data_IF_708577311230
#
_entry.id   IF_708577311230
#
_cell.length_a   1.000
_cell.length_b   1.000
_cell.length_c   1.000
_cell.angle_alpha   90.00
_cell.angle_beta   90.00
_cell.angle_gamma   90.00
#
_symmetry.space_group_name_H-M   'P 1'
#
loop_
_entity.id
_entity.type
_entity.pdbx_description
1 polymer ?
#
# COMPACT_ATOMS: atom_id res chain seq x y z
N UNK A 1 21.56 -1.10 -6.06
CA UNK A 1 20.86 -2.54 -5.11
C UNK A 1 20.50 -3.37 -6.32
N UNK A 2 21.20 -4.41 -5.95
CA UNK A 2 21.01 -5.81 -6.89
C UNK A 2 19.86 -6.48 -6.56
N UNK A 3 18.51 -6.21 -5.90
CA UNK A 3 17.38 -6.58 -5.29
C UNK A 3 16.75 -6.40 -6.66
N UNK A 4 15.68 -7.58 -7.36
CA UNK A 4 15.28 -7.47 -8.43
C UNK A 4 13.60 -6.75 -8.21
N UNK A 5 13.38 -6.51 -6.94
CA UNK A 5 12.45 -6.08 -6.44
C UNK A 5 12.54 -4.52 -6.45
N UNK A 6 13.52 -4.01 -6.32
CA UNK A 6 13.44 -2.53 -6.39
C UNK A 6 13.96 -2.18 -4.96
N UNK A 7 13.69 -2.71 -3.90
CA UNK A 7 13.36 -2.50 -2.55
C UNK A 7 14.01 -3.51 -1.36
N UNK A 8 14.71 -3.38 -0.19
CA UNK A 8 14.94 -4.14 0.38
C UNK A 8 14.41 -4.08 2.07
N UNK A 9 13.63 -4.91 2.71
CA UNK A 9 13.60 -4.25 3.75
C UNK A 9 15.08 -4.69 4.52
N UNK A 10 14.86 -4.47 6.38
CA UNK A 10 15.40 -4.58 7.28
C UNK A 10 14.77 -4.75 8.30
N UNK A 11 14.65 -5.56 8.98
CA UNK A 11 13.85 -6.37 10.37
C UNK A 11 14.89 -5.24 11.76
N UNK A 12 14.42 -4.32 11.92
CA UNK A 12 15.09 -3.77 13.68
C UNK A 12 14.61 -4.68 14.24
N UNK A 13 13.49 -5.67 14.57
CA UNK A 13 13.66 -6.49 15.72
C UNK A 13 14.21 -7.60 16.01
N UNK A 14 15.13 -7.78 17.43
CA UNK A 14 15.47 -8.47 17.70
C UNK A 14 15.00 -9.94 17.67
N UNK A 15 14.13 -9.98 18.07
CA UNK A 15 13.50 -11.22 18.12
C UNK A 15 11.95 -11.74 17.66
N UNK A 16 11.61 -12.80 16.92
CA UNK A 16 10.47 -13.25 16.07
C UNK A 16 9.23 -12.96 17.13
N UNK A 17 9.24 -12.72 18.31
CA UNK A 17 8.47 -13.23 19.44
C UNK A 17 7.86 -11.68 19.50
N UNK A 18 8.44 -10.61 18.77
CA UNK A 18 8.05 -9.68 19.08
C UNK A 18 6.69 -9.02 18.18
N UNK A 19 5.56 -8.95 18.18
CA UNK A 19 4.47 -8.78 17.30
C UNK A 19 4.71 -7.16 16.90
N UNK A 20 5.21 -6.31 17.65
CA UNK A 20 5.94 -4.93 16.72
C UNK A 20 6.38 -5.03 15.78
N UNK A 21 5.87 -4.51 14.70
CA UNK A 21 6.45 -4.13 13.61
C UNK A 21 7.52 -3.25 13.20
N UNK A 22 8.72 -2.74 13.10
CA UNK A 22 9.85 -1.33 13.69
C UNK A 22 10.96 -2.15 12.02
N UNK A 23 10.87 -1.92 10.42
CA UNK A 23 11.49 -2.16 10.01
C UNK A 23 11.97 -0.50 8.76
N UNK A 24 12.76 -0.87 8.48
CA UNK A 24 13.51 -0.06 7.33
C UNK A 24 13.43 -0.17 6.14
N UNK A 25 13.16 0.45 5.05
CA UNK A 25 12.88 -0.27 3.69
C UNK A 25 13.47 0.34 2.96
N UNK A 26 14.92 0.19 2.36
CA UNK A 26 14.99 1.24 1.30
C UNK A 26 14.79 0.64 -0.40
N UNK A 27 13.95 1.80 -0.89
CA UNK A 27 12.72 1.78 -2.26
C UNK A 27 13.96 2.40 -3.40
N UNK A 28 14.39 2.41 -4.28
CA UNK A 28 13.81 2.82 -5.45
C UNK A 28 12.79 3.16 -6.34
N UNK A 29 13.13 4.47 -7.59
CA UNK A 29 12.12 4.49 -8.31
C UNK A 29 11.90 3.41 -9.02
N UNK A 30 10.37 2.96 -9.68
CA UNK A 30 10.32 2.02 -10.28
C UNK A 30 10.01 1.32 -9.80
N UNK A 31 9.92 1.26 -8.48
CA UNK A 31 9.71 -0.20 -7.22
C UNK A 31 8.15 -0.25 -7.17
N UNK A 32 7.50 -0.88 -8.07
CA UNK A 32 6.40 -1.81 -7.66
C UNK A 32 5.79 -2.33 -6.50
N UNK A 33 5.10 -1.34 -5.62
CA UNK A 33 4.40 -2.43 -4.97
C UNK A 33 2.80 -2.78 -5.28
N UNK A 34 2.43 -3.54 -4.95
CA UNK A 34 0.39 -4.16 -5.07
C UNK A 34 0.06 -2.68 -4.58
N UNK A 35 -1.09 -2.74 -4.67
CA UNK A 35 -1.96 -2.49 -3.55
C UNK A 35 -2.82 -2.83 -2.63
N UNK A 36 -2.26 -2.70 -1.80
CA UNK A 36 -2.82 -3.56 -0.23
C UNK A 36 -3.17 -2.88 0.98
N UNK A 37 -3.46 -3.80 1.96
CA UNK A 37 -3.99 -3.12 3.17
C UNK A 37 -3.86 -3.65 4.12
N UNK A 38 -4.03 -3.38 5.51
CA UNK A 38 -3.42 -3.72 6.63
C UNK A 38 -4.76 -4.06 7.35
N UNK A 39 -5.68 -5.03 7.56
CA UNK A 39 -7.03 -4.58 7.80
C UNK A 39 -7.36 -4.55 9.53
N UNK A 40 -6.17 -4.87 10.26
CA UNK A 40 -6.38 -4.55 12.16
C UNK A 40 -5.15 -3.74 12.71
N UNK A 41 -4.53 -2.93 11.51
CA UNK A 41 -3.84 -1.94 12.05
C UNK A 41 -3.11 -0.85 11.47
N UNK A 42 -2.77 0.31 12.40
CA UNK A 42 -2.76 1.81 11.44
C UNK A 42 -1.48 1.58 11.10
N UNK A 43 -0.61 1.71 10.09
CA UNK A 43 0.80 1.89 9.39
C UNK A 43 1.51 3.26 9.95
N UNK A 44 2.96 3.76 10.51
CA UNK A 44 3.31 5.07 10.44
C UNK A 44 4.47 4.70 9.71
N UNK A 45 4.73 5.88 8.75
CA UNK A 45 5.71 5.62 7.97
C UNK A 45 6.48 7.00 8.10
N UNK A 46 7.53 7.07 8.15
CA UNK A 46 8.70 8.05 8.22
C UNK A 46 9.47 7.99 7.14
N UNK A 47 9.73 9.00 5.98
CA UNK A 47 10.47 9.01 5.16
C UNK A 47 12.09 9.84 6.17
N UNK A 48 13.01 9.15 5.65
CA UNK A 48 14.20 9.33 6.21
C UNK A 48 15.29 10.06 5.52
N UNK A 49 14.92 10.08 4.11
CA UNK A 49 15.70 10.32 2.73
C UNK A 49 15.00 10.01 1.74
N UNK A 50 15.51 10.78 0.84
CA UNK A 50 14.41 10.64 -0.97
C UNK A 50 13.37 11.36 -0.49
N UNK A 51 12.80 11.07 -2.15
CA UNK A 51 11.26 11.17 -2.18
C UNK A 51 10.23 10.19 -2.96
N UNK A 52 9.00 10.39 -2.11
CA UNK A 52 8.19 9.48 -2.71
C UNK A 52 6.67 9.88 -1.97
N UNK A 53 5.47 9.18 -2.30
CA UNK A 53 4.49 9.68 -2.47
C UNK A 53 3.79 8.09 -1.69
N UNK A 54 3.07 8.33 -0.84
CA UNK A 54 2.35 7.75 0.01
C UNK A 54 1.06 7.64 -0.71
N UNK A 55 0.12 6.87 -1.43
CA UNK A 55 -1.53 6.94 -2.58
C UNK A 55 -1.99 6.12 -1.63
N UNK A 56 -3.30 6.30 -1.41
CA UNK A 56 -4.59 5.86 -0.48
C UNK A 56 -5.81 6.10 -1.58
N UNK A 57 -6.34 4.65 -1.59
CA UNK A 57 -6.69 4.21 -2.50
C UNK A 57 -8.69 3.78 -1.96
N UNK A 58 -9.50 3.86 -2.51
CA UNK A 58 -10.84 3.57 -2.38
C UNK A 58 -11.42 1.98 -3.37
N UNK A 59 -11.88 1.19 -2.84
CA UNK A 59 -12.08 0.44 -3.36
C UNK A 59 -13.87 0.26 -4.19
N UNK A 60 -13.34 0.17 -5.70
CA UNK A 60 -14.93 0.51 -6.19
C UNK A 60 -15.21 -0.70 -6.88
N UNK A 61 -16.51 -0.89 -6.39
CA UNK A 61 -17.32 -2.96 -6.61
C UNK A 61 -18.42 -2.28 -7.78
N UNK A 62 -17.99 -2.71 -9.28
CA UNK A 62 -19.17 -2.76 -10.16
C UNK A 62 -19.69 -3.80 -10.62
N UNK A 63 -20.57 -4.38 -10.90
CA UNK A 63 -21.03 -5.08 -11.57
C UNK A 63 -21.29 -5.22 -13.03
N UNK A 64 -21.09 -6.11 -14.11
CA UNK A 64 -21.45 -5.69 -15.23
C UNK A 64 -22.74 -6.62 -16.13
N UNK A 65 -23.83 -5.52 -16.41
CA UNK A 65 -24.97 -6.26 -16.61
C UNK A 65 -24.66 -6.11 -18.39
N UNK A 66 -25.06 -7.65 -18.72
CA UNK A 66 -25.02 -7.89 -19.92
C UNK A 66 -26.94 -7.65 -20.04
N UNK A 67 -27.37 -6.49 -20.87
CA UNK A 67 -28.87 -6.35 -20.81
C UNK A 67 -29.62 -7.00 -21.68
N UNK A 68 -28.91 -8.15 -22.85
CA UNK A 68 -29.11 -8.67 -23.68
C UNK A 68 -29.63 -10.36 -23.26
N UNK A 69 -28.50 -10.48 -22.34
CA UNK A 69 -28.67 -11.96 -21.53
C UNK A 69 -29.45 -12.06 -20.16
N UNK A 70 -29.96 -10.42 -19.53
CA UNK A 70 -31.34 -10.26 -18.71
C UNK A 70 -32.47 -10.39 -19.38
N UNK A 71 -32.75 -10.38 -21.12
CA UNK A 71 -33.95 -10.53 -21.11
C UNK A 71 -33.44 -12.18 -21.53
N UNK A 72 -32.75 -13.09 -21.29
CA UNK A 72 -33.29 -14.63 -21.52
C UNK A 72 -33.11 -15.00 -20.20
N UNK A 73 -33.44 -14.54 -18.96
CA UNK A 73 -33.70 -15.15 -17.61
C UNK A 73 -32.32 -15.33 -17.17
N UNK A 74 -30.84 -14.64 -17.12
CA UNK A 74 -29.59 -15.02 -16.30
C UNK A 74 -30.47 -14.38 -15.01
N UNK A 75 -29.42 -14.97 -13.88
CA UNK A 75 -29.67 -14.80 -12.68
C UNK A 75 -28.53 -13.78 -12.27
N UNK A 76 -28.96 -13.12 -11.80
CA UNK A 76 -28.20 -11.93 -10.82
C UNK A 76 -26.76 -12.35 -10.30
N UNK A 77 -26.79 -13.86 -9.81
CA UNK A 77 -25.60 -14.46 -9.15
C UNK A 77 -24.63 -14.56 -10.65
N UNK A 78 -25.00 -14.66 -11.52
CA UNK A 78 -24.03 -14.79 -13.20
C UNK A 78 -23.27 -13.47 -13.05
N UNK A 79 -23.89 -12.42 -12.45
CA UNK A 79 -22.80 -10.99 -13.11
C UNK A 79 -21.78 -10.62 -12.75
N UNK A 80 -20.79 -10.69 -13.49
CA UNK A 80 -19.34 -10.40 -13.09
C UNK A 80 -18.70 -9.15 -12.34
N UNK A 81 -18.11 -9.51 -11.63
CA UNK A 81 -17.87 -8.70 -10.12
C UNK A 81 -16.64 -7.76 -10.84
N UNK A 82 -16.97 -6.71 -10.82
CA UNK A 82 -15.38 -5.46 -11.18
C UNK A 82 -15.19 -4.76 -9.57
N UNK A 83 -13.73 -5.02 -9.88
CA UNK A 83 -13.54 -4.63 -8.65
C UNK A 83 -12.45 -3.17 -8.97
N UNK A 84 -12.06 -2.08 -9.11
CA UNK A 84 -11.60 -1.16 -9.15
C UNK A 84 -10.93 0.16 -7.87
N UNK A 85 -9.68 0.13 -8.08
CA UNK A 85 -8.95 1.23 -7.01
C UNK A 85 -8.90 2.59 -7.51
N UNK A 86 -9.42 3.87 -7.01
CA UNK A 86 -9.84 4.96 -7.15
C UNK A 86 -9.09 5.90 -6.10
N UNK A 87 -7.72 6.70 -6.81
CA UNK A 87 -6.81 7.20 -5.83
C UNK A 87 -7.84 8.41 -4.69
N UNK A 88 -7.82 8.72 -3.27
CA UNK A 88 -8.53 9.39 -3.33
C UNK A 88 -7.74 10.36 -2.08
N UNK A 89 -6.50 10.07 -1.89
CA UNK A 89 -5.46 10.83 -1.55
C UNK A 89 -3.69 10.68 -1.49
N UNK A 90 -3.01 11.89 -1.97
CA UNK A 90 -1.79 11.21 -2.13
C UNK A 90 -1.08 12.45 -0.85
N UNK A 91 0.02 11.76 -0.62
CA UNK A 91 0.53 12.28 1.04
C UNK A 91 1.78 12.37 0.36
N UNK A 92 2.94 13.39 0.26
CA UNK A 92 4.20 14.00 -0.75
C UNK A 92 4.92 13.71 0.70
N UNK A 93 5.63 12.64 0.33
CA UNK A 93 6.82 12.47 1.62
C UNK A 93 7.92 13.25 1.22
N UNK A 94 8.97 14.25 1.48
CA UNK A 94 9.97 14.58 1.82
C UNK A 94 10.70 15.57 2.52
N UNK A 95 12.01 14.99 3.09
CA UNK A 95 12.40 15.41 4.42
C UNK A 95 13.12 16.96 4.54
N UNK A 96 14.01 16.92 3.01
CA UNK A 96 14.12 18.69 2.60
C UNK A 96 13.39 19.14 2.88
N UNK A 97 11.70 19.30 2.78
CA UNK A 97 10.38 20.06 2.63
C UNK A 97 10.18 20.05 4.03
N UNK A 98 10.51 19.34 5.13
CA UNK A 98 9.76 18.98 6.51
C UNK A 98 8.77 18.46 6.18
N UNK A 99 8.48 17.13 4.70
CA UNK A 99 7.28 16.31 5.32
C UNK A 99 8.00 15.36 5.32
N UNK A 100 7.88 14.85 6.91
CA UNK A 100 8.68 13.48 7.44
C UNK A 100 7.63 12.17 7.42
N UNK A 101 6.70 12.23 7.38
CA UNK A 101 5.65 11.14 7.51
C UNK A 101 4.32 11.26 7.90
N UNK A 102 3.59 9.72 7.89
CA UNK A 102 2.33 10.09 7.92
C UNK A 102 1.43 8.93 8.37
N UNK A 103 0.73 8.43 8.90
CA UNK A 103 -0.11 7.55 9.26
C UNK A 103 -1.03 7.10 7.83
N UNK A 104 -0.94 5.57 7.89
CA UNK A 104 -1.60 4.66 7.14
C UNK A 104 -2.91 4.00 7.58
N UNK A 105 -4.05 4.66 7.43
CA UNK A 105 -5.19 4.22 8.35
C UNK A 105 -5.55 2.66 8.36
N UNK A 106 -6.07 2.15 9.57
CA UNK A 106 -6.59 0.93 8.97
C UNK A 106 -7.37 0.34 8.49
N UNK A 107 -7.18 -0.80 7.59
CA UNK A 107 -7.97 -1.11 6.00
C UNK A 107 -8.10 -0.25 5.14
N UNK A 108 -6.85 0.90 5.03
CA UNK A 108 -7.10 1.86 4.00
C UNK A 108 -6.26 0.80 2.92
N UNK A 109 -6.70 1.03 1.66
CA UNK A 109 -6.02 0.50 0.99
C UNK A 109 -5.00 1.92 -0.25
N UNK A 110 -3.83 1.23 -0.04
CA UNK A 110 -2.52 1.85 -0.65
C UNK A 110 -1.31 1.36 -0.95
N UNK A 111 -0.57 2.49 -1.58
CA UNK A 111 0.64 1.63 -2.52
C UNK A 111 1.41 3.23 -2.23
N UNK A 112 3.03 2.71 -2.65
CA UNK A 112 3.75 3.84 -2.53
C UNK A 112 4.47 4.15 -3.98
N UNK A 113 4.73 5.23 -4.37
CA UNK A 113 5.55 5.59 -5.42
C UNK A 113 6.43 6.59 -4.99
N UNK A 114 7.98 5.76 -5.48
CA UNK A 114 8.85 6.10 -5.62
C UNK A 114 9.30 7.61 -6.24
N UNK A 115 9.71 8.58 -5.96
CA UNK A 115 10.11 9.66 -6.70
C UNK A 115 11.80 9.64 -7.12
N UNK A 116 12.50 9.31 -5.89
CA UNK A 116 14.14 9.62 -5.53
C UNK A 116 14.30 7.96 -4.94
N UNK A 117 15.43 7.81 -5.06
CA UNK A 117 15.83 6.77 -4.13
C UNK A 117 15.52 7.21 -2.45
N UNK A 118 14.81 6.19 -1.82
CA UNK A 118 14.20 6.45 -0.44
C UNK A 118 14.52 5.34 0.26
N UNK A 119 14.74 6.14 1.52
CA UNK A 119 14.48 5.14 3.12
C UNK A 119 13.85 5.91 3.54
N UNK A 120 12.57 4.60 4.23
CA UNK A 120 11.27 5.15 5.04
C UNK A 120 11.69 3.95 6.42
N UNK A 121 10.99 4.11 7.37
CA UNK A 121 10.87 3.76 8.98
C UNK A 121 9.06 3.67 8.79
N UNK A 122 9.12 2.32 8.95
CA UNK A 122 7.82 1.58 9.21
C UNK A 122 7.47 0.64 10.14
N UNK A 123 6.32 1.60 10.57
CA UNK A 123 6.04 0.72 12.14
C UNK A 123 4.60 0.12 12.03
N UNK A 124 4.05 -0.58 13.01
CA UNK A 124 2.60 -1.11 13.02
C UNK A 124 2.45 -1.97 13.98
N UNK A 125 1.67 -2.49 14.45
CA UNK A 125 1.05 -3.51 15.47
C UNK A 125 1.26 -4.96 14.90
N UNK A 126 1.93 -5.47 15.04
CA UNK A 126 1.90 -6.84 14.09
C UNK A 126 3.05 -7.38 13.42
N UNK A 127 3.21 -8.87 13.52
CA UNK A 127 4.36 -9.01 12.71
C UNK A 127 4.39 -9.01 11.06
N UNK A 128 5.32 -8.10 10.63
CA UNK A 128 5.64 -8.53 9.12
C UNK A 128 5.34 -10.08 8.29
N UNK A 129 3.94 -9.95 7.36
CA UNK A 129 3.70 -11.33 6.77
C UNK A 129 3.98 -11.15 5.30
N UNK A 130 4.19 -12.05 4.83
CA UNK A 130 4.73 -12.53 3.53
C UNK A 130 3.79 -13.20 2.81
#
# INVERSE_FOLDING_TARGET
MENPRLRQNFDLRTSSADTSQRMLNALLPETKVPIHRHEDTTETVICLCGKLDEVIYEEVVSYEKDTDDFHKGVNVQDVARKVEYREVQRIHLNPTETKYGCQIPKGAWHTVEVIEPSVIFEAKDGAYAR
#
